data_IF_825726707430
#
_entry.id   IF_825726707430
#
_cell.length_a   1.000
_cell.length_b   1.000
_cell.length_c   1.000
_cell.angle_alpha   90.00
_cell.angle_beta   90.00
_cell.angle_gamma   90.00
#
_symmetry.space_group_name_H-M   'P 1'
#
loop_
_entity.id
_entity.type
_entity.pdbx_description
1 polymer ?
#
# COMPACT_ATOMS: atom_id res chain seq x y z
N UNK A 1 49.13 -26.63 44.21
CA UNK A 1 47.60 -27.32 43.55
C UNK A 1 46.55 -25.42 43.30
N UNK A 2 46.80 -25.47 41.92
CA UNK A 2 46.04 -24.51 41.95
C UNK A 2 44.41 -24.67 40.87
N UNK A 3 43.64 -23.94 41.48
CA UNK A 3 42.46 -24.67 41.39
C UNK A 3 41.38 -24.04 40.47
N UNK A 4 41.17 -24.31 39.07
CA UNK A 4 40.59 -22.98 38.28
C UNK A 4 39.01 -23.66 38.17
N UNK A 5 38.53 -22.62 38.51
CA UNK A 5 37.06 -22.14 38.78
C UNK A 5 36.42 -21.59 37.81
N UNK A 6 36.07 -22.67 37.14
CA UNK A 6 35.30 -22.52 35.55
C UNK A 6 33.99 -21.88 35.63
N UNK A 7 33.86 -20.67 34.95
CA UNK A 7 32.25 -19.80 35.55
C UNK A 7 31.64 -20.99 34.18
N UNK A 8 30.67 -21.21 34.16
CA UNK A 8 29.82 -21.31 32.94
C UNK A 8 28.69 -20.15 32.53
N UNK A 9 29.12 -19.64 31.80
CA UNK A 9 28.24 -18.48 31.30
C UNK A 9 26.72 -19.09 30.61
N UNK A 10 25.65 -18.99 30.99
CA UNK A 10 24.25 -19.60 30.75
C UNK A 10 23.99 -18.52 29.99
N UNK A 11 24.37 -18.24 28.37
CA UNK A 11 23.55 -17.68 27.85
C UNK A 11 21.97 -17.76 27.46
N UNK A 12 21.10 -17.28 28.35
CA UNK A 12 19.79 -17.26 28.34
C UNK A 12 19.26 -16.49 26.75
N UNK A 13 18.78 -16.81 26.08
CA UNK A 13 18.40 -16.21 24.28
C UNK A 13 16.81 -16.06 24.71
N UNK A 14 16.19 -15.61 25.29
CA UNK A 14 14.82 -14.78 25.47
C UNK A 14 14.02 -14.81 23.64
N UNK A 15 13.60 -15.69 23.35
CA UNK A 15 12.98 -15.80 22.16
C UNK A 15 11.92 -14.57 22.44
N UNK A 16 11.47 -13.04 21.97
CA UNK A 16 10.53 -12.63 21.44
C UNK A 16 9.73 -13.08 20.72
N UNK A 17 8.63 -13.66 21.85
CA UNK A 17 7.09 -14.10 21.13
C UNK A 17 7.04 -12.63 19.78
N UNK A 18 6.81 -12.66 18.59
CA UNK A 18 6.21 -11.52 18.11
C UNK A 18 4.79 -11.54 18.79
N UNK A 19 4.26 -10.26 18.71
CA UNK A 19 2.95 -10.21 19.17
C UNK A 19 2.10 -11.00 18.08
N UNK A 20 1.18 -11.77 18.96
CA UNK A 20 0.24 -12.13 17.38
C UNK A 20 -0.94 -11.21 17.01
N UNK A 21 -1.16 -10.45 15.94
CA UNK A 21 -2.16 -9.52 15.47
C UNK A 21 -3.56 -9.86 15.56
N UNK A 22 -4.28 -9.24 16.61
CA UNK A 22 -6.01 -9.68 17.37
C UNK A 22 -6.76 -8.61 16.48
N UNK A 23 -6.57 -7.46 15.64
CA UNK A 23 -7.16 -7.33 15.22
C UNK A 23 -8.02 -7.39 14.08
N UNK A 24 -8.83 -6.89 13.22
CA UNK A 24 -9.77 -7.06 12.04
C UNK A 24 -8.96 -7.73 10.99
N UNK A 25 -9.17 -8.52 10.33
CA UNK A 25 -8.58 -8.89 9.14
C UNK A 25 -9.48 -9.12 8.01
N UNK A 26 -8.89 -8.64 6.69
CA UNK A 26 -9.27 -8.59 5.67
C UNK A 26 -10.02 -10.27 5.22
N UNK A 27 -10.82 -10.02 4.58
CA UNK A 27 -11.48 -11.32 4.33
C UNK A 27 -11.55 -11.93 3.29
N UNK A 28 -11.09 -11.03 1.92
CA UNK A 28 -10.40 -11.66 1.07
C UNK A 28 -8.88 -10.84 0.46
N UNK A 29 -8.61 -12.03 0.12
CA UNK A 29 -6.88 -12.22 -0.34
C UNK A 29 -6.89 -11.08 -1.38
N UNK A 30 -5.97 -10.47 -1.84
CA UNK A 30 -5.46 -9.62 -3.03
C UNK A 30 -5.95 -8.38 -2.91
N UNK A 31 -6.79 -7.63 -2.11
CA UNK A 31 -7.63 -6.66 -1.66
C UNK A 31 -7.05 -5.88 -0.69
N UNK A 32 -6.66 -4.89 -1.25
CA UNK A 32 -6.59 -3.06 -0.14
C UNK A 32 -7.65 -3.18 1.04
N UNK A 33 -7.80 -3.08 1.95
CA UNK A 33 -8.54 -2.39 3.13
C UNK A 33 -8.24 -1.77 3.80
N UNK A 34 -8.75 -0.19 3.60
CA UNK A 34 -8.44 0.84 4.69
C UNK A 34 -8.82 0.55 5.94
N UNK A 35 -8.48 0.89 6.99
CA UNK A 35 -9.01 0.75 8.20
C UNK A 35 -9.06 1.26 8.78
N UNK A 36 -10.34 2.17 8.86
CA UNK A 36 -10.88 3.18 10.07
C UNK A 36 -11.23 2.36 11.28
N UNK A 37 -10.68 2.97 12.20
CA UNK A 37 -11.26 2.20 13.78
C UNK A 37 -11.05 0.65 13.61
N UNK A 38 -11.96 0.55 14.50
CA UNK A 38 -11.92 -1.14 14.20
C UNK A 38 -12.57 -2.07 12.83
N UNK A 39 -13.23 -0.74 11.80
CA UNK A 39 -13.66 -1.83 10.35
C UNK A 39 -12.41 -1.27 9.34
N UNK A 40 -12.81 -2.51 8.74
CA UNK A 40 -11.84 -2.57 7.23
C UNK A 40 -12.77 -2.29 6.03
N UNK A 41 -12.84 -1.40 5.26
CA UNK A 41 -13.24 -1.11 4.50
C UNK A 41 -12.87 -1.15 2.90
N UNK A 42 -13.39 -2.00 2.12
CA UNK A 42 -12.05 -2.90 0.89
C UNK A 42 -12.28 -1.35 -0.12
N UNK A 43 -11.09 -1.24 -0.15
CA UNK A 43 -10.74 0.12 -1.88
C UNK A 43 -11.56 -0.51 -2.85
N UNK A 44 -11.99 0.30 -3.22
CA UNK A 44 -12.70 0.46 -5.04
C UNK A 44 -11.17 -0.25 -6.34
N UNK A 45 -11.57 -1.48 -6.68
CA UNK A 45 -10.66 -2.36 -7.38
C UNK A 45 -10.84 -1.77 -8.62
N UNK A 46 -10.03 -1.23 -9.64
CA UNK A 46 -10.12 -1.19 -10.78
C UNK A 46 -8.99 -1.34 -12.18
N UNK A 47 -9.51 -1.03 -13.21
CA UNK A 47 -8.11 -1.11 -13.81
C UNK A 47 -8.05 -0.04 -14.74
N UNK A 48 -6.45 0.23 -14.82
CA UNK A 48 -6.06 1.34 -15.45
C UNK A 48 -6.21 0.83 -16.73
N UNK A 49 -6.22 1.93 -18.07
CA UNK A 49 -6.37 1.81 -19.62
C UNK A 49 -4.92 2.36 -19.88
N UNK A 50 -4.46 2.00 -20.74
CA UNK A 50 -3.37 3.15 -21.76
C UNK A 50 -4.57 3.71 -22.75
N UNK A 51 -4.75 5.19 -22.72
CA UNK A 51 -5.37 5.68 -23.76
C UNK A 51 -4.56 6.49 -24.78
N UNK A 52 -3.50 6.33 -24.88
CA UNK A 52 -2.48 6.86 -25.85
C UNK A 52 -0.88 7.13 -25.18
N UNK A 53 -0.21 6.65 -26.28
CA UNK A 53 1.18 6.89 -26.01
C UNK A 53 1.69 8.10 -27.10
N UNK A 54 1.97 9.80 -26.22
CA UNK A 54 2.44 10.40 -27.15
C UNK A 54 4.44 10.65 -26.56
N UNK A 55 5.03 10.59 -28.10
CA UNK A 55 6.50 10.14 -28.11
C UNK A 55 7.39 10.05 -26.90
N UNK A 56 6.80 10.49 -25.78
CA UNK A 56 7.85 10.84 -24.62
C UNK A 56 6.54 10.57 -22.98
N UNK A 57 5.14 10.29 -23.00
CA UNK A 57 4.17 10.25 -22.27
C UNK A 57 3.18 8.98 -22.37
N UNK A 58 2.90 8.19 -21.55
CA UNK A 58 1.60 7.78 -21.86
C UNK A 58 0.95 7.87 -20.32
N UNK A 59 -0.22 8.14 -20.82
CA UNK A 59 -1.18 8.22 -20.44
C UNK A 59 -2.13 6.94 -19.73
N UNK A 60 -2.44 6.60 -18.72
CA UNK A 60 -3.16 5.53 -17.68
C UNK A 60 -4.44 6.31 -17.13
N UNK A 61 -5.78 5.96 -17.88
CA UNK A 61 -7.16 6.47 -16.84
C UNK A 61 -7.90 5.24 -16.75
N UNK A 62 -9.00 5.69 -15.42
CA UNK A 62 -9.80 4.91 -15.38
C UNK A 62 -11.30 5.64 -15.37
N UNK A 63 -12.09 4.78 -15.75
CA UNK A 63 -13.73 5.83 -15.23
C UNK A 63 -13.99 6.33 -14.06
N UNK A 64 -14.64 6.98 -14.34
CA UNK A 64 -15.28 7.70 -12.81
C UNK A 64 -14.41 8.46 -12.12
N UNK A 65 -14.89 9.62 -11.53
CA UNK A 65 -14.11 11.01 -11.10
C UNK A 65 -13.79 10.47 -9.82
N UNK A 66 -14.49 9.73 -8.88
CA UNK A 66 -14.14 9.57 -7.75
C UNK A 66 -14.41 8.08 -7.54
N UNK A 67 -13.41 7.74 -6.23
CA UNK A 67 -13.31 6.35 -5.76
C UNK A 67 -14.66 6.37 -4.52
N UNK A 68 -15.46 5.09 -4.27
CA UNK A 68 -16.33 5.03 -3.16
C UNK A 68 -16.09 5.02 -1.95
N UNK A 69 -14.49 4.65 -1.65
CA UNK A 69 -14.13 4.69 -0.71
C UNK A 69 -13.63 5.43 0.14
N UNK A 70 -13.88 6.50 0.53
CA UNK A 70 -13.00 8.14 1.36
C UNK A 70 -12.28 7.59 2.96
N UNK A 71 -11.65 8.91 2.84
CA UNK A 71 -11.03 8.88 4.79
C UNK A 71 -10.66 10.50 4.71
N UNK A 72 -10.92 10.70 5.56
CA UNK A 72 -10.10 12.30 6.20
C UNK A 72 -9.16 12.23 6.62
N UNK A 73 -8.49 11.48 6.82
CA UNK A 73 -7.14 10.82 7.39
C UNK A 73 -6.09 10.91 6.04
N UNK A 74 -5.02 11.92 6.44
CA UNK A 74 -3.68 12.20 5.68
C UNK A 74 -3.16 11.31 5.84
N UNK A 75 -2.86 10.24 6.92
CA UNK A 75 -2.34 8.87 7.06
C UNK A 75 -3.03 7.71 7.32
N UNK A 76 -3.23 7.51 6.00
CA UNK A 76 -4.73 6.11 6.28
C UNK A 76 -3.51 4.92 6.02
N UNK A 77 -4.30 4.18 6.71
CA UNK A 77 -3.45 2.57 7.08
C UNK A 77 -4.61 1.76 6.42
N UNK A 78 -3.84 0.66 6.31
CA UNK A 78 -4.78 -0.61 5.04
C UNK A 78 -4.20 -1.55 5.88
N UNK A 79 -4.70 -2.64 5.75
CA UNK A 79 -4.29 -4.33 5.83
C UNK A 79 -4.51 -4.61 3.99
N UNK A 80 -3.66 -5.48 4.35
CA UNK A 80 -3.86 -6.46 3.23
C UNK A 80 -3.11 -7.76 3.62
N UNK A 81 -4.41 -8.96 2.64
CA UNK A 81 -3.81 -10.67 2.60
C UNK A 81 -3.53 -10.37 1.86
N UNK A 82 -2.12 -10.97 1.61
CA UNK A 82 -1.43 -11.60 0.05
C UNK A 82 -1.65 -12.93 0.00
N UNK A 83 -2.01 -13.47 -1.29
CA UNK A 83 -2.20 -14.43 -1.91
C UNK A 83 -1.27 -14.44 -3.37
N UNK A 84 -1.47 -14.14 -4.42
CA UNK A 84 -1.05 -13.40 -5.25
C UNK A 84 -0.17 -12.25 -5.35
N UNK A 85 -0.18 -11.24 -5.06
CA UNK A 85 0.18 -9.66 -5.24
C UNK A 85 1.41 -9.69 -4.04
N UNK A 86 2.01 -9.27 -4.51
CA UNK A 86 3.43 -8.88 -3.69
C UNK A 86 3.21 -7.66 -3.32
N UNK A 87 3.40 -7.16 -1.68
CA UNK A 87 2.82 -6.37 -0.87
C UNK A 87 4.20 -5.37 -1.08
N UNK A 88 4.61 -6.15 -0.99
CA UNK A 88 6.97 -5.16 -1.34
C UNK A 88 6.33 -4.66 -2.63
N UNK A 89 5.43 -4.37 -3.91
CA UNK A 89 5.40 -3.97 -5.30
C UNK A 89 4.58 -3.01 -5.27
N UNK A 90 4.00 -2.57 -4.18
CA UNK A 90 3.09 -2.10 -3.99
C UNK A 90 3.60 -0.05 -4.53
N UNK A 91 3.05 0.63 -5.18
CA UNK A 91 3.15 1.80 -5.38
C UNK A 91 1.84 2.72 -5.29
N UNK A 92 1.98 3.80 -4.51
CA UNK A 92 1.00 4.50 -3.76
C UNK A 92 0.65 6.40 -4.89
N UNK A 93 -0.28 6.63 -5.89
CA UNK A 93 -0.05 7.21 -6.49
C UNK A 93 -1.11 8.11 -6.33
N UNK A 94 -0.80 9.69 -6.23
CA UNK A 94 -2.34 10.56 -6.59
C UNK A 94 -2.51 10.76 -8.37
N UNK A 95 -4.00 10.84 -8.36
CA UNK A 95 -4.57 10.36 -9.54
C UNK A 95 -5.15 11.42 -9.98
N UNK A 96 -5.10 12.08 -11.26
CA UNK A 96 -5.89 13.55 -11.30
C UNK A 96 -7.10 13.32 -11.95
N UNK A 97 -8.51 13.98 -11.93
CA UNK A 97 -9.29 13.80 -12.38
C UNK A 97 -9.56 14.96 -13.50
N UNK A 98 -9.63 13.77 -14.33
CA UNK A 98 -9.98 15.19 -16.04
C UNK A 98 -10.80 14.50 -16.53
N UNK A 99 -11.88 15.47 -17.06
CA UNK A 99 -13.28 15.18 -18.08
C UNK A 99 -13.90 13.90 -17.61
N UNK A 100 -14.07 14.23 -15.96
CA UNK A 100 -14.89 13.12 -15.19
C UNK A 100 -14.56 11.67 -15.18
N UNK A 101 -13.27 11.32 -15.40
CA UNK A 101 -12.26 10.41 -14.97
C UNK A 101 -11.42 10.46 -14.41
N UNK A 102 -10.42 9.46 -13.67
CA UNK A 102 -9.02 9.63 -13.04
C UNK A 102 -8.20 8.74 -13.86
N UNK A 103 -7.03 9.79 -14.23
CA UNK A 103 -5.71 9.83 -15.28
C UNK A 103 -4.72 10.01 -14.49
N UNK A 104 -3.93 9.19 -14.75
CA UNK A 104 -2.12 9.63 -14.78
C UNK A 104 -1.39 9.36 -15.43
N UNK A 105 -0.26 10.38 -15.78
CA UNK A 105 0.76 10.33 -17.12
C UNK A 105 2.10 10.34 -16.70
N UNK A 106 2.57 9.34 -17.21
CA UNK A 106 3.79 8.86 -17.31
C UNK A 106 5.25 9.06 -18.49
N UNK A 107 6.15 10.31 -18.22
CA UNK A 107 6.86 10.56 -19.06
C UNK A 107 8.26 9.27 -18.93
N UNK A 108 8.55 9.05 -20.15
CA UNK A 108 9.25 8.18 -20.62
C UNK A 108 11.11 8.78 -20.12
N UNK A 109 11.13 9.77 -20.42
CA UNK A 109 11.75 10.70 -20.24
C UNK A 109 12.13 12.02 -19.63
N UNK A 110 13.30 12.55 -18.07
CA UNK A 110 12.40 13.60 -17.33
C UNK A 110 12.40 13.39 -16.27
N UNK A 111 12.92 14.02 -15.45
CA UNK A 111 12.75 14.13 -13.62
C UNK A 111 10.97 14.80 -13.55
N UNK A 112 10.25 14.74 -13.91
CA UNK A 112 9.29 15.36 -14.09
C UNK A 112 7.86 14.75 -14.37
N UNK A 113 7.78 13.28 -14.23
CA UNK A 113 6.79 12.51 -14.04
C UNK A 113 6.19 12.38 -12.34
N UNK A 114 5.05 11.46 -11.98
CA UNK A 114 4.08 11.25 -11.34
C UNK A 114 5.09 10.35 -10.13
N UNK A 115 5.52 11.19 -8.83
CA UNK A 115 5.91 9.85 -7.84
C UNK A 115 5.53 9.34 -7.13
N UNK A 116 5.78 8.13 -6.82
CA UNK A 116 5.02 7.64 -5.63
C UNK A 116 5.07 7.84 -4.67
N UNK A 117 4.03 7.73 -3.39
CA UNK A 117 3.99 8.48 -2.27
C UNK A 117 4.66 6.96 -1.50
N UNK A 118 5.45 7.78 -0.63
CA UNK A 118 6.23 6.94 0.65
C UNK A 118 5.35 6.15 1.54
N UNK A 119 5.26 4.60 1.33
CA UNK A 119 4.33 3.31 2.34
C UNK A 119 5.62 2.74 2.90
N UNK A 120 4.95 2.27 3.95
CA UNK A 120 6.07 1.00 4.33
C UNK A 120 4.98 0.17 5.19
N UNK A 121 5.01 -1.20 4.24
CA UNK A 121 4.82 -2.44 4.22
C UNK A 121 5.08 -3.01 5.48
N UNK A 122 4.44 -3.25 6.88
CA UNK A 122 4.69 -4.13 7.38
C UNK A 122 4.05 -6.24 7.81
N UNK A 123 4.56 -6.70 7.88
CA UNK A 123 4.43 -8.35 7.83
C UNK A 123 3.66 -8.48 9.08
N UNK A 124 2.46 -8.49 9.27
CA UNK A 124 1.61 -9.17 10.67
C UNK A 124 1.25 -10.68 10.97
N UNK A 125 2.21 -11.10 10.10
CA UNK A 125 1.86 -12.90 10.14
C UNK A 125 1.28 -13.53 9.10
N UNK A 126 1.48 -14.69 8.73
CA UNK A 126 0.54 -15.52 7.89
C UNK A 126 -0.16 -14.89 6.29
N UNK A 127 0.59 -14.10 5.91
CA UNK A 127 0.19 -13.22 4.62
C UNK A 127 -0.31 -11.95 4.64
N UNK A 128 -0.19 -11.98 5.95
CA UNK A 128 -1.38 -10.35 6.46
C UNK A 128 -0.39 -9.23 6.03
N UNK A 129 -0.42 -8.10 6.13
CA UNK A 129 0.19 -6.94 5.90
C UNK A 129 -0.51 -5.68 6.43
N UNK A 130 0.00 -5.11 7.04
CA UNK A 130 -0.32 -3.32 7.19
C UNK A 130 0.28 -2.86 6.35
N UNK A 131 0.08 -1.42 5.65
CA UNK A 131 0.71 -0.65 4.80
C UNK A 131 0.64 0.65 5.57
N UNK A 132 1.15 1.06 6.08
CA UNK A 132 0.87 2.53 6.55
C UNK A 132 1.66 3.68 5.30
N UNK A 133 1.19 4.83 5.29
CA UNK A 133 1.37 6.21 4.39
C UNK A 133 2.27 6.67 5.22
N UNK A 134 3.26 7.37 4.66
CA UNK A 134 4.77 7.40 5.30
C UNK A 134 4.73 9.24 4.84
N UNK A 135 3.85 9.64 4.49
CA UNK A 135 3.77 11.15 3.28
C UNK A 135 2.33 11.51 4.02
N UNK A 136 2.49 12.68 4.52
CA UNK A 136 1.21 13.62 4.47
C UNK A 136 0.60 13.66 3.22
N UNK A 137 -0.68 12.47 2.84
CA UNK A 137 -1.10 13.04 1.89
C UNK A 137 -2.86 14.26 1.84
N UNK A 138 -2.71 14.96 0.36
CA UNK A 138 -3.55 16.31 0.35
C UNK A 138 -5.00 15.76 -0.17
N UNK A 139 -5.99 16.46 -0.01
CA UNK A 139 -7.26 16.16 -0.64
C UNK A 139 -7.01 15.20 -1.93
N UNK A 140 -7.49 14.80 -2.44
CA UNK A 140 -7.72 13.82 -3.59
C UNK A 140 -7.92 12.49 -3.71
N UNK A 141 -7.05 12.74 -4.91
CA UNK A 141 -7.69 10.40 -5.38
C UNK A 141 -6.30 10.36 -5.17
N UNK A 142 -6.04 9.02 -4.62
CA UNK A 142 -5.35 8.07 -4.80
C UNK A 142 -5.49 6.36 -5.73
N UNK A 143 -4.22 6.01 -6.04
CA UNK A 143 -4.68 4.49 -6.18
C UNK A 143 -3.34 4.00 -5.44
N UNK A 144 -3.35 2.49 -5.28
CA UNK A 144 -2.27 1.39 -4.84
C UNK A 144 -2.03 1.18 -6.50
N UNK A 145 -0.72 0.80 -6.72
CA UNK A 145 -0.53 0.45 -7.97
C UNK A 145 0.42 -0.92 -8.30
N UNK A 146 -0.46 -2.32 -8.04
CA UNK A 146 0.96 -3.20 -7.97
C UNK A 146 1.64 -3.54 -8.97
N UNK A 147 2.91 -3.93 -8.94
CA UNK A 147 4.24 -3.43 -9.97
C UNK A 147 3.82 -4.71 -10.98
N UNK A 148 3.76 -4.72 -12.28
CA UNK A 148 3.26 -5.64 -13.25
C UNK A 148 1.98 -6.04 -13.43
N UNK A 149 1.24 -5.21 -12.60
CA UNK A 149 -0.52 -5.51 -12.99
C UNK A 149 -0.77 -3.99 -13.44
N UNK A 150 -2.17 -3.93 -14.38
CA UNK A 150 -3.03 -3.17 -14.70
C UNK A 150 -3.90 -2.43 -13.36
N UNK A 151 -3.96 -3.85 -12.69
CA UNK A 151 -5.03 -3.48 -11.13
C UNK A 151 -4.60 -2.25 -10.55
N UNK A 152 -5.62 -1.57 -10.34
CA UNK A 152 -5.53 -0.60 -9.29
C UNK A 152 -6.54 -0.64 -7.84
N UNK A 153 -6.04 -0.25 -6.71
CA UNK A 153 -6.95 0.01 -5.58
C UNK A 153 -7.00 1.40 -5.36
N UNK A 154 -8.41 1.76 -4.97
CA UNK A 154 -8.40 3.35 -5.46
C UNK A 154 -8.82 3.66 -4.02
N UNK A 155 -9.00 5.10 -3.50
CA UNK A 155 -9.80 5.77 -2.87
C UNK A 155 -9.37 7.16 -2.67
N UNK A 156 -10.19 7.78 -1.96
CA UNK A 156 -10.23 9.45 -1.95
C UNK A 156 -9.87 9.58 -0.40
N UNK A 157 -9.00 11.06 -0.24
CA UNK A 157 -8.87 11.97 0.83
C UNK A 157 -9.64 13.01 0.65
N UNK A 158 -10.23 13.41 2.06
CA UNK A 158 -11.27 14.60 1.84
C UNK A 158 -11.20 15.60 2.93
#
# INVERSE_FOLDING_TARGET
MRSYMTILAVLSTTLAAAEKYDGPRPDKPDILFLKHASKLIPLEMGEMKEEGTKKDETTLAMSGATAPTRTPLAEPIFLFNSDRLDPMRLELYKIEIKNGRREIKFKKKGSNGPRPYKIMVNPLGAKLYRIDVNETLENGQYCFSPSGDNRVFCFEVF
#
